data_IF_046490771655
#
_entry.id   IF_046490771655
#
_cell.length_a   1.000
_cell.length_b   1.000
_cell.length_c   1.000
_cell.angle_alpha   90.00
_cell.angle_beta   90.00
_cell.angle_gamma   90.00
#
_symmetry.space_group_name_H-M   'P 1'
#
loop_
_entity.id
_entity.type
_entity.pdbx_description
1 polymer ?
#
# COMPACT_ATOMS: atom_id res chain seq x y z
N UNK A 1 3.43 -22.45 -1.09
CA UNK A 1 3.53 -21.70 -1.30
C UNK A 1 2.81 -20.71 0.26
N UNK A 2 3.23 -19.40 0.27
CA UNK A 2 2.57 -18.72 1.14
C UNK A 2 1.73 -17.31 0.63
N UNK A 3 0.80 -17.19 0.58
CA UNK A 3 -0.01 -16.32 0.31
C UNK A 3 -0.26 -15.11 1.04
N UNK A 4 0.44 -13.69 0.65
CA UNK A 4 0.13 -12.72 0.94
C UNK A 4 -0.91 -11.77 0.48
N UNK A 5 -2.05 -11.80 0.93
CA UNK A 5 -3.07 -10.66 1.08
C UNK A 5 -2.91 -9.53 1.07
N UNK A 6 -2.98 -8.68 0.39
CA UNK A 6 -2.64 -7.07 0.77
C UNK A 6 -3.64 -5.98 0.60
N UNK A 7 -4.03 -5.27 1.10
CA UNK A 7 -4.82 -3.75 1.54
C UNK A 7 -4.58 -2.48 1.45
N UNK A 8 -4.57 -1.55 1.12
CA UNK A 8 -3.88 -0.39 1.26
C UNK A 8 -5.10 1.03 1.25
N UNK A 9 -4.69 1.91 2.08
CA UNK A 9 -5.25 3.06 2.00
C UNK A 9 -4.74 4.42 1.70
N UNK A 10 -5.21 4.99 0.92
CA UNK A 10 -3.95 6.04 0.85
C UNK A 10 -4.73 7.29 0.72
N UNK A 11 -3.74 8.59 0.56
CA UNK A 11 -4.60 9.83 0.19
C UNK A 11 -3.78 10.79 -1.00
N UNK A 12 -4.07 11.47 -1.53
CA UNK A 12 -3.87 12.49 -2.71
C UNK A 12 -4.66 13.51 -2.66
N UNK A 13 -3.89 14.63 -2.63
CA UNK A 13 -4.67 15.95 -2.82
C UNK A 13 -5.49 16.19 -4.33
N UNK A 14 -5.46 15.15 -5.32
CA UNK A 14 -6.32 15.12 -6.22
C UNK A 14 -7.03 14.35 -6.40
N UNK A 15 -7.99 14.42 -7.04
CA UNK A 15 -9.28 13.43 -6.58
C UNK A 15 -9.15 11.90 -7.33
N UNK A 16 -9.14 10.96 -7.41
CA UNK A 16 -9.00 9.77 -7.56
C UNK A 16 -9.66 9.36 -9.13
N UNK A 17 -11.19 10.09 -8.84
CA UNK A 17 -11.90 9.61 -10.00
C UNK A 17 -12.00 10.45 -10.95
N UNK A 18 -11.17 11.63 -11.56
CA UNK A 18 -10.86 12.08 -12.06
C UNK A 18 -9.82 12.38 -12.56
N UNK A 19 -8.58 11.96 -11.68
CA UNK A 19 -6.94 11.72 -12.43
C UNK A 19 -6.48 10.05 -12.87
N UNK A 20 -7.26 9.28 -12.13
CA UNK A 20 -6.95 7.98 -12.58
C UNK A 20 -5.86 7.60 -11.29
N UNK A 21 -5.23 6.14 -11.43
CA UNK A 21 -4.20 5.97 -10.35
C UNK A 21 -2.66 6.50 -10.59
N UNK A 22 -2.39 6.81 -11.83
CA UNK A 22 -1.24 7.21 -11.72
C UNK A 22 -0.80 8.88 -11.21
N UNK A 23 -1.48 9.14 -11.75
CA UNK A 23 -1.73 11.09 -11.50
C UNK A 23 -2.06 10.98 -10.05
N UNK A 24 -3.01 10.37 -9.40
CA UNK A 24 -3.63 10.15 -7.87
C UNK A 24 -2.05 10.06 -7.13
N UNK A 25 -0.93 8.87 -7.54
CA UNK A 25 -0.09 8.50 -6.88
C UNK A 25 1.26 8.98 -7.54
N UNK A 26 1.38 9.77 -8.44
CA UNK A 26 2.51 10.84 -8.61
C UNK A 26 2.09 12.68 -8.08
N UNK A 27 1.03 12.32 -7.24
CA UNK A 27 1.08 13.81 -6.19
C UNK A 27 2.02 13.65 -5.66
N UNK A 28 2.95 15.07 -4.96
CA UNK A 28 4.25 15.33 -4.20
C UNK A 28 3.41 15.05 -2.59
N UNK A 29 1.73 15.25 -2.69
CA UNK A 29 1.00 15.19 -1.54
C UNK A 29 0.79 13.52 -1.42
N UNK A 30 1.11 12.75 -2.25
CA UNK A 30 0.84 10.88 -1.94
C UNK A 30 1.17 10.74 -0.93
N UNK A 31 0.14 9.91 0.07
CA UNK A 31 0.46 8.88 1.38
C UNK A 31 -0.30 7.67 1.36
N UNK A 32 0.56 6.66 1.72
CA UNK A 32 -0.45 5.73 2.12
C UNK A 32 -0.70 5.69 3.40
N UNK A 33 -2.07 5.61 4.14
CA UNK A 33 -2.09 6.11 5.36
C UNK A 33 -2.67 4.68 6.24
N UNK A 34 -2.94 3.87 5.55
CA UNK A 34 -3.14 2.51 6.28
C UNK A 34 -2.47 1.05 5.33
N UNK A 35 -1.74 0.37 6.15
CA UNK A 35 -1.25 -0.82 4.87
C UNK A 35 -1.87 -2.29 5.82
N UNK A 36 -2.95 -2.95 5.27
CA UNK A 36 -3.15 -4.36 6.00
C UNK A 36 -2.86 -5.43 4.74
N UNK A 37 -2.62 -6.69 5.49
CA UNK A 37 -1.92 -8.01 5.40
C UNK A 37 -2.65 -8.74 6.18
N UNK A 38 -2.69 -9.58 5.42
CA UNK A 38 -2.72 -11.54 5.80
C UNK A 38 -1.74 -12.27 5.28
N UNK A 39 -1.16 -13.13 6.21
CA UNK A 39 -0.20 -14.33 5.53
C UNK A 39 -1.41 -15.47 5.70
N UNK A 40 -1.60 -16.57 4.45
CA UNK A 40 -2.15 -17.87 4.58
C UNK A 40 -3.77 -17.82 5.22
N UNK A 41 -3.87 -16.37 5.13
CA UNK A 41 -5.51 -16.35 5.50
C UNK A 41 -5.77 -16.28 7.18
N UNK A 42 -4.31 -15.80 7.67
CA UNK A 42 -4.36 -15.65 9.06
C UNK A 42 -4.93 -14.33 9.44
N UNK A 43 -5.69 -14.01 10.62
CA UNK A 43 -6.14 -12.65 10.65
C UNK A 43 -5.65 -11.49 10.41
N UNK A 44 -5.73 -10.77 9.88
CA UNK A 44 -5.48 -9.20 9.05
C UNK A 44 -5.12 -8.90 10.02
N UNK A 45 -3.72 -8.12 10.11
CA UNK A 45 -3.02 -7.23 10.82
C UNK A 45 -2.85 -5.75 9.91
N UNK A 46 -2.96 -4.68 10.80
CA UNK A 46 -3.51 -3.69 10.47
C UNK A 46 -2.33 -2.59 11.06
N UNK A 47 -1.83 -1.46 10.43
CA UNK A 47 -0.43 -0.92 10.39
C UNK A 47 -0.96 0.73 9.65
N UNK A 48 -1.11 1.45 11.14
CA UNK A 48 -0.93 3.12 11.12
C UNK A 48 0.27 3.52 10.69
N UNK A 49 0.37 3.74 8.91
CA UNK A 49 1.68 4.40 8.77
C UNK A 49 1.44 5.81 9.21
N UNK A 50 0.66 6.66 9.35
CA UNK A 50 0.60 8.28 9.67
C UNK A 50 0.82 7.98 10.78
N UNK A 51 0.15 7.31 11.47
CA UNK A 51 0.78 7.60 12.92
C UNK A 51 2.02 7.06 13.23
N UNK A 52 2.54 6.58 12.61
CA UNK A 52 4.24 5.91 12.38
C UNK A 52 4.38 4.78 12.82
N UNK A 53 3.68 3.67 12.49
CA UNK A 53 3.88 2.64 12.98
C UNK A 53 4.61 1.63 11.87
N UNK A 54 5.35 0.94 11.70
CA UNK A 54 6.33 0.19 10.83
C UNK A 54 5.78 -0.67 10.44
N UNK A 55 5.79 -1.10 8.96
CA UNK A 55 5.99 -2.49 8.57
C UNK A 55 6.86 -3.62 9.14
N UNK A 56 6.61 -4.64 9.72
CA UNK A 56 7.62 -5.71 9.33
C UNK A 56 8.56 -6.01 8.71
N UNK A 57 9.76 -6.02 8.97
CA UNK A 57 11.16 -6.50 7.90
C UNK A 57 10.37 -7.77 6.85
N UNK A 58 9.96 -8.83 7.68
CA UNK A 58 9.59 -9.94 7.21
C UNK A 58 8.45 -9.52 6.14
N UNK A 59 7.93 -8.76 5.95
CA UNK A 59 6.81 -8.27 4.91
C UNK A 59 7.58 -7.10 4.38
N UNK A 60 8.71 -7.50 3.52
CA UNK A 60 10.21 -6.86 2.76
C UNK A 60 8.91 -6.57 1.54
N UNK A 61 8.81 -5.96 1.32
CA UNK A 61 7.94 -5.57 -0.23
C UNK A 61 9.11 -5.11 -0.84
N UNK A 62 10.15 -5.82 -1.39
CA UNK A 62 11.03 -5.22 -2.01
C UNK A 62 10.26 -4.66 -3.43
N UNK A 63 10.61 -3.32 -3.49
CA UNK A 63 9.77 -2.53 -4.85
C UNK A 63 10.30 -2.83 -5.68
N UNK A 64 10.85 -3.99 -6.14
CA UNK A 64 11.32 -4.40 -7.59
C UNK A 64 10.05 -4.89 -8.07
N UNK A 65 9.36 -3.70 -8.50
CA UNK A 65 8.87 -3.96 -9.73
C UNK A 65 9.06 -4.30 -10.85
N UNK A 66 8.35 -5.41 -10.92
CA UNK A 66 8.47 -6.13 -12.84
C UNK A 66 7.90 -4.88 -13.57
N UNK A 67 9.15 -4.03 -14.53
CA UNK A 67 8.45 -3.32 -15.22
C UNK A 67 7.13 -2.97 -15.87
N UNK A 68 6.03 -4.14 -15.32
CA UNK A 68 4.45 -4.12 -16.29
C UNK A 68 3.87 -4.68 -15.05
N UNK A 69 3.03 -3.36 -14.34
CA UNK A 69 1.67 -3.92 -13.78
C UNK A 69 1.34 -2.16 -14.17
N UNK A 70 0.98 -1.58 -15.26
CA UNK A 70 0.56 -1.01 -15.31
C UNK A 70 0.34 -0.84 -17.49
#
# INVERSE_FOLDING_TARGET
MKTLSIDIETYSDVQLPKTGVYCYCESPNFEISLFAYSIDSQPVQVIDVVCGETIPEEISIDAQMPHYWF
#
